data_IF_022317140904
#
_entry.id   IF_022317140904
#
_cell.length_a   1.000
_cell.length_b   1.000
_cell.length_c   1.000
_cell.angle_alpha   90.00
_cell.angle_beta   90.00
_cell.angle_gamma   90.00
#
_symmetry.space_group_name_H-M   'P 1'
#
loop_
_entity.id
_entity.type
_entity.pdbx_description
1 polymer ?
#
# COMPACT_ATOMS: atom_id res chain seq x y z
N UNK A 1 11.69 -10.09 10.14
CA UNK A 1 11.04 -10.24 8.82
C UNK A 1 12.21 -9.56 8.10
N UNK A 2 11.54 -9.35 6.92
CA UNK A 2 12.40 -8.82 5.61
C UNK A 2 11.70 -7.69 5.58
N UNK A 3 12.81 -6.22 5.40
CA UNK A 3 12.14 -5.20 5.11
C UNK A 3 11.11 -5.02 3.91
N UNK A 4 10.15 -4.44 4.37
CA UNK A 4 8.54 -3.86 3.71
C UNK A 4 8.17 -5.11 3.19
N UNK A 5 8.10 -6.22 4.17
CA UNK A 5 7.41 -7.63 3.48
C UNK A 5 5.59 -7.99 3.78
N UNK A 6 5.40 -6.64 3.97
CA UNK A 6 4.05 -6.23 4.52
C UNK A 6 3.32 -5.84 3.24
N UNK A 7 4.35 -4.67 2.81
CA UNK A 7 3.88 -4.13 1.49
C UNK A 7 4.25 -4.40 0.28
N UNK A 8 5.07 -5.41 0.36
CA UNK A 8 5.43 -6.40 -0.81
C UNK A 8 4.44 -7.62 -1.29
N UNK A 9 3.85 -8.14 -0.07
CA UNK A 9 2.49 -8.91 -0.50
C UNK A 9 1.68 -8.44 -0.52
N UNK A 10 1.21 -6.92 0.01
CA UNK A 10 -0.26 -6.49 -0.14
C UNK A 10 0.02 -6.02 -1.45
N UNK A 11 0.89 -5.34 -2.35
CA UNK A 11 0.97 -4.84 -3.87
C UNK A 11 1.00 -5.63 -4.45
N UNK A 12 1.46 -7.03 -4.45
CA UNK A 12 1.95 -8.18 -4.86
C UNK A 12 0.40 -9.06 -5.64
N UNK A 13 -0.77 -9.28 -4.47
CA UNK A 13 -2.07 -9.81 -4.21
C UNK A 13 -2.75 -9.03 -4.53
N UNK A 14 -2.96 -7.65 -4.11
CA UNK A 14 -3.90 -6.53 -4.31
C UNK A 14 -3.89 -5.33 -5.93
N UNK A 15 -2.67 -5.87 -6.50
CA UNK A 15 -2.12 -4.81 -7.16
C UNK A 15 -1.67 -5.84 -8.26
N UNK A 16 -1.36 -6.72 -8.05
CA UNK A 16 -0.69 -7.96 -9.34
C UNK A 16 -1.63 -8.13 -10.45
N UNK A 17 -1.69 -9.20 -10.88
CA UNK A 17 -2.30 -9.84 -12.42
C UNK A 17 -3.66 -9.54 -12.41
N UNK A 18 -4.11 -9.69 -11.24
CA UNK A 18 -5.76 -9.97 -11.00
C UNK A 18 -6.32 -8.52 -10.29
N UNK A 19 -5.64 -7.56 -10.17
CA UNK A 19 -6.17 -6.46 -9.49
C UNK A 19 -7.40 -6.31 -9.29
N UNK A 20 -8.44 -6.06 -10.52
CA UNK A 20 -10.03 -6.33 -11.21
C UNK A 20 -10.69 -6.85 -10.08
N UNK A 21 -10.20 -8.48 -9.56
CA UNK A 21 -10.65 -8.98 -8.99
C UNK A 21 -11.52 -8.64 -7.55
N UNK A 22 -10.10 -7.18 -7.09
CA UNK A 22 -10.70 -7.25 -5.81
C UNK A 22 -11.38 -5.57 -5.79
N UNK A 23 -11.52 -4.76 -6.95
CA UNK A 23 -12.57 -3.33 -6.85
C UNK A 23 -11.73 -2.62 -8.56
N UNK A 24 -12.50 -1.82 -8.87
CA UNK A 24 -12.48 -0.84 -9.81
C UNK A 24 -11.61 0.28 -9.02
N UNK A 25 -12.26 0.48 -7.77
CA UNK A 25 -11.36 1.91 -7.15
C UNK A 25 -10.15 1.35 -5.89
N UNK A 26 -9.47 2.33 -5.69
CA UNK A 26 -8.37 1.84 -4.88
C UNK A 26 -9.21 2.00 -3.23
N UNK A 27 -10.16 3.01 -3.49
CA UNK A 27 -10.89 2.26 -1.85
C UNK A 27 -11.07 0.89 -1.53
N UNK A 28 -11.95 0.29 -2.93
CA UNK A 28 -12.70 -0.66 -3.19
C UNK A 28 -11.51 -2.01 -2.62
N UNK A 29 -10.43 -1.75 -3.35
CA UNK A 29 -9.25 -2.29 -3.12
C UNK A 29 -8.85 -2.71 -1.88
N UNK A 30 -9.09 -1.36 -1.24
CA UNK A 30 -8.08 -1.55 -0.05
C UNK A 30 -9.54 -1.98 1.16
N UNK A 31 -10.53 -1.79 1.24
CA UNK A 31 -12.04 -2.38 1.81
C UNK A 31 -11.84 -4.17 1.67
N UNK A 32 -11.56 -4.55 0.24
CA UNK A 32 -11.61 -5.71 -0.10
C UNK A 32 -10.29 -6.77 0.77
N UNK A 33 -9.15 -5.66 0.87
CA UNK A 33 -7.94 -5.74 1.59
C UNK A 33 -8.37 -6.30 2.89
N UNK A 34 -9.21 -5.24 3.90
CA UNK A 34 -9.10 -5.08 4.99
C UNK A 34 -10.24 -6.52 5.40
N UNK A 35 -11.02 -6.93 4.61
CA UNK A 35 -11.97 -8.03 4.98
C UNK A 35 -11.20 -9.29 4.81
N UNK A 36 -10.45 -9.36 3.29
CA UNK A 36 -9.30 -10.36 3.84
C UNK A 36 -9.17 -11.05 4.31
N UNK A 37 -7.90 -9.78 5.15
CA UNK A 37 -7.23 -9.66 6.66
C UNK A 37 -8.01 -10.65 7.75
N UNK A 38 -9.20 -10.01 7.33
CA UNK A 38 -9.96 -10.22 8.76
C UNK A 38 -9.87 -8.94 10.02
N UNK A 39 -9.40 -7.54 9.26
CA UNK A 39 -9.07 -6.91 10.25
C UNK A 39 -7.81 -5.85 9.00
N UNK A 40 -7.65 -4.72 9.95
CA UNK A 40 -6.67 -3.83 9.34
C UNK A 40 -5.43 -4.40 9.71
N UNK A 41 -4.49 -4.21 8.73
CA UNK A 41 -2.89 -4.78 9.03
C UNK A 41 -1.96 -3.38 9.47
N UNK A 42 -1.59 -3.76 10.74
CA UNK A 42 -0.92 -2.77 11.65
C UNK A 42 0.35 -2.71 10.81
N UNK A 43 1.00 -3.54 10.71
CA UNK A 43 2.21 -4.12 10.07
C UNK A 43 2.52 -3.01 8.74
N UNK A 44 1.20 -3.27 8.04
CA UNK A 44 1.22 -2.33 6.63
C UNK A 44 1.47 -1.22 7.04
N UNK A 45 0.37 -0.62 7.18
CA UNK A 45 0.83 0.86 8.14
C UNK A 45 1.97 1.17 8.46
N UNK A 46 2.70 0.47 9.41
CA UNK A 46 3.78 0.69 9.77
C UNK A 46 4.68 0.68 9.17
N UNK A 47 5.35 -0.03 7.82
CA UNK A 47 5.93 0.21 6.69
C UNK A 47 5.50 0.94 5.78
N UNK A 48 4.90 1.52 5.56
CA UNK A 48 3.97 2.42 4.48
C UNK A 48 4.91 4.00 5.72
N UNK A 49 4.64 3.78 7.04
CA UNK A 49 4.86 4.87 7.78
C UNK A 49 6.55 5.52 7.43
N UNK A 50 7.41 4.07 7.38
CA UNK A 50 8.87 3.65 7.53
C UNK A 50 9.17 4.06 6.47
N UNK A 51 8.44 3.72 5.28
CA UNK A 51 9.07 3.66 3.79
C UNK A 51 8.51 5.35 3.48
N UNK A 52 7.56 6.07 3.80
CA UNK A 52 7.63 7.36 3.24
C UNK A 52 8.69 8.42 4.36
N UNK A 53 9.03 8.02 5.51
CA UNK A 53 10.12 8.71 6.47
C UNK A 53 11.39 8.45 5.74
N UNK A 54 12.30 7.23 5.36
CA UNK A 54 12.82 7.52 4.35
C UNK A 54 13.07 8.07 2.74
N UNK A 55 11.81 7.59 2.53
CA UNK A 55 11.95 8.21 1.05
C UNK A 55 10.84 9.12 0.51
N UNK A 56 10.96 10.37 0.96
CA UNK A 56 9.61 11.34 0.93
C UNK A 56 9.28 11.78 -0.30
N UNK A 57 9.87 11.60 -1.34
CA UNK A 57 9.37 12.58 -2.68
C UNK A 57 9.90 11.26 -3.62
N UNK A 58 8.65 11.81 -4.74
CA UNK A 58 8.76 10.65 -5.68
C UNK A 58 9.90 10.42 -6.70
N UNK A 59 11.37 11.08 -6.87
CA UNK A 59 12.81 11.08 -7.42
C UNK A 59 12.58 9.61 -6.57
N UNK A 60 12.95 9.51 -5.11
CA UNK A 60 13.49 8.74 -3.97
C UNK A 60 12.20 7.53 -4.20
N UNK A 61 11.16 7.67 -4.07
CA UNK A 61 10.00 6.60 -3.82
C UNK A 61 10.35 5.85 -4.80
N UNK A 62 9.80 6.21 -5.84
CA UNK A 62 9.58 5.87 -7.45
C UNK A 62 10.92 4.01 -6.86
N UNK A 63 12.12 4.29 -7.50
CA UNK A 63 12.99 3.62 -7.17
C UNK A 63 13.33 2.29 -6.50
N UNK A 64 12.90 3.14 -4.63
CA UNK A 64 12.73 2.21 -4.13
C UNK A 64 11.65 1.12 -3.90
N UNK A 65 10.52 1.77 -4.22
CA UNK A 65 8.83 0.88 -4.44
C UNK A 65 9.52 0.08 -5.65
N UNK A 66 9.90 0.23 -6.16
CA UNK A 66 10.30 -0.72 -7.69
C UNK A 66 11.52 -1.60 -7.07
N UNK A 67 12.38 -1.01 -6.36
CA UNK A 67 13.28 -2.29 -5.52
C UNK A 67 12.30 -2.81 -4.89
N UNK A 68 11.79 -2.81 -4.13
CA UNK A 68 10.88 -3.75 -2.68
C UNK A 68 9.77 -4.18 -3.38
N UNK A 69 8.97 -3.58 -3.94
CA UNK A 69 7.72 -4.04 -4.10
C UNK A 69 7.35 -4.45 -6.12
N UNK A 70 8.32 -4.24 -6.56
CA UNK A 70 7.89 -4.00 -8.11
C UNK A 70 7.93 -2.91 -8.48
N UNK A 71 7.45 -2.68 -10.16
CA UNK A 71 7.03 -1.55 -11.00
C UNK A 71 5.63 -1.39 -10.43
N UNK A 72 5.55 -0.10 -9.76
CA UNK A 72 4.50 0.69 -8.97
C UNK A 72 4.06 2.17 -9.53
N UNK A 73 4.69 2.68 -11.37
CA UNK A 73 4.69 3.38 -11.65
C UNK A 73 3.49 3.80 -12.47
N UNK A 74 2.33 2.84 -12.27
CA UNK A 74 1.13 3.34 -12.78
C UNK A 74 0.19 3.56 -11.57
N UNK A 75 0.47 3.89 -10.21
CA UNK A 75 -0.28 3.84 -9.24
C UNK A 75 -0.40 6.06 -9.59
N UNK A 76 -2.02 6.26 -9.30
CA UNK A 76 -1.60 7.70 -9.21
C UNK A 76 -2.51 8.00 -8.04
N UNK A 77 -2.33 9.78 -7.62
CA UNK A 77 -1.31 10.56 -8.96
C UNK A 77 0.04 10.45 -8.89
N UNK A 78 0.39 10.10 -7.28
CA UNK A 78 1.74 9.50 -7.74
C UNK A 78 1.94 8.13 -6.93
N UNK A 79 2.81 7.35 -6.64
CA UNK A 79 3.38 6.23 -5.76
C UNK A 79 3.39 7.44 -4.13
N UNK A 80 4.44 8.43 -3.64
CA UNK A 80 4.04 8.87 -2.52
C UNK A 80 2.53 9.54 -1.92
N UNK A 81 1.81 9.84 -2.79
CA UNK A 81 0.58 10.63 -2.79
C UNK A 81 -0.75 9.02 -2.28
N UNK A 82 0.13 8.54 -3.33
CA UNK A 82 -1.34 7.04 -3.12
C UNK A 82 -0.42 6.39 -1.34
N UNK A 83 0.47 6.39 -1.23
CA UNK A 83 1.01 5.94 -0.21
C UNK A 83 0.55 6.58 1.22
N UNK A 84 0.83 8.27 1.32
CA UNK A 84 0.21 8.76 2.15
C UNK A 84 -1.66 8.46 2.77
N UNK A 85 -2.19 8.60 1.20
CA UNK A 85 -3.38 8.09 1.08
C UNK A 85 -3.72 6.59 1.83
N UNK A 86 -3.72 5.85 1.71
CA UNK A 86 -3.04 4.38 2.15
C UNK A 86 -3.03 4.34 3.58
N UNK A 87 -1.86 5.32 4.03
CA UNK A 87 -1.68 5.04 5.62
C UNK A 87 -2.83 5.72 6.47
N UNK A 88 -3.34 7.12 5.84
CA UNK A 88 -4.59 7.82 6.24
C UNK A 88 -5.62 6.90 6.60
N UNK A 89 -5.93 5.90 5.09
CA UNK A 89 -7.33 5.23 5.09
C UNK A 89 -7.39 4.11 5.72
N UNK A 90 -6.05 3.82 6.35
CA UNK A 90 -5.94 2.41 7.30
C UNK A 90 -6.30 2.64 8.34
N UNK A 91 -5.45 3.84 8.58
CA UNK A 91 -5.54 4.36 10.23
C UNK A 91 -6.89 4.79 10.64
N UNK A 92 -7.92 5.61 9.58
CA UNK A 92 -9.25 5.79 9.53
C UNK A 92 -9.84 4.47 9.89
N UNK A 93 -9.87 3.38 9.05
CA UNK A 93 -10.45 2.20 9.17
C UNK A 93 -10.56 1.25 10.57
N UNK A 94 -8.91 1.65 11.25
CA UNK A 94 -8.43 1.09 12.33
C UNK A 94 -9.56 1.79 13.56
N UNK A 95 -9.65 2.86 13.03
CA UNK A 95 -10.42 3.57 14.30
C UNK A 95 -11.73 3.42 14.62
N UNK A 96 -12.52 2.73 13.29
CA UNK A 96 -13.84 2.56 12.87
C UNK A 96 -14.20 1.32 13.43
N UNK A 97 -13.13 -0.07 13.93
CA UNK A 97 -13.56 -1.55 14.14
C UNK A 97 -13.51 -1.56 15.64
#
# INVERSE_FOLDING_TARGET
MKKYESMRLFFKIFFGQDAEVWGETYQEIIDAYVVFQDGVDEQLIVEVDDFLACYPDNSSAKPALEKFCGGMSYLRPSPVEFLIWLSAYLKQKREAQ
#
